data_IF_126374014711
#
_entry.id   IF_126374014711
#
_cell.length_a   1.000
_cell.length_b   1.000
_cell.length_c   1.000
_cell.angle_alpha   90.00
_cell.angle_beta   90.00
_cell.angle_gamma   90.00
#
_symmetry.space_group_name_H-M   'P 1'
#
loop_
_entity.id
_entity.type
_entity.pdbx_description
1 polymer ?
#
# COMPACT_ATOMS: atom_id res chain seq x y z
N UNK A 1 2.64 18.37 56.99
CA UNK A 1 3.48 19.14 56.26
C UNK A 1 4.77 18.52 55.98
N UNK A 2 5.38 17.90 55.11
CA UNK A 2 6.65 17.29 55.04
C UNK A 2 7.11 17.79 54.52
N UNK A 3 8.52 18.77 55.42
CA UNK A 3 9.75 18.99 54.89
C UNK A 3 10.27 18.16 53.99
N UNK A 4 10.62 18.63 53.02
CA UNK A 4 11.44 17.71 51.92
C UNK A 4 12.81 18.69 52.33
N UNK A 5 13.39 18.20 53.00
CA UNK A 5 14.73 18.40 53.42
C UNK A 5 15.68 18.28 52.17
N UNK A 6 16.09 18.76 51.46
CA UNK A 6 17.07 18.96 50.36
C UNK A 6 18.45 18.09 51.31
N UNK A 7 18.58 16.75 50.89
CA UNK A 7 19.48 15.53 51.75
C UNK A 7 20.42 15.89 50.38
N UNK A 8 21.42 15.96 50.67
CA UNK A 8 22.67 16.37 49.80
C UNK A 8 22.91 15.06 49.81
N UNK A 9 22.64 14.13 48.30
CA UNK A 9 23.28 12.86 48.34
C UNK A 9 24.42 12.50 48.06
N UNK A 10 25.26 12.99 48.48
CA UNK A 10 27.02 13.13 48.33
C UNK A 10 27.33 14.52 49.83
N UNK A 11 27.18 13.65 50.78
CA UNK A 11 27.81 14.89 52.10
C UNK A 11 29.48 14.75 51.70
N UNK A 12 30.15 15.61 52.49
CA UNK A 12 31.57 15.62 52.45
C UNK A 12 31.93 14.73 53.88
N UNK A 13 33.34 13.80 53.49
CA UNK A 13 34.10 13.00 54.71
C UNK A 13 34.06 13.96 55.74
N UNK A 14 34.27 15.28 56.13
CA UNK A 14 34.14 16.27 57.31
C UNK A 14 32.77 15.68 57.73
N UNK A 15 31.67 16.28 57.19
CA UNK A 15 30.48 16.19 57.55
C UNK A 15 29.85 14.83 58.13
N UNK A 16 30.44 13.82 57.55
CA UNK A 16 30.28 12.23 58.01
C UNK A 16 30.62 11.85 59.34
N UNK A 17 32.20 12.46 59.61
CA UNK A 17 32.68 11.89 60.59
C UNK A 17 32.53 12.84 61.84
N UNK A 18 32.27 14.24 61.52
CA UNK A 18 31.32 14.90 62.45
C UNK A 18 29.62 14.58 62.54
N UNK A 19 29.18 14.42 62.10
CA UNK A 19 27.28 13.17 62.64
C UNK A 19 27.80 12.34 63.18
N UNK A 20 28.92 11.20 63.11
CA UNK A 20 29.47 10.34 63.21
C UNK A 20 30.28 10.28 65.33
N UNK A 21 30.51 11.31 65.25
CA UNK A 21 31.47 11.60 66.27
C UNK A 21 30.48 11.68 67.54
N UNK A 22 30.94 11.15 68.97
CA UNK A 22 30.32 10.84 69.82
C UNK A 22 28.85 9.92 70.45
N UNK A 23 29.17 9.00 68.77
CA UNK A 23 27.93 7.96 69.16
C UNK A 23 28.65 6.88 69.42
N UNK A 24 28.23 6.00 70.27
CA UNK A 24 28.31 4.46 70.66
C UNK A 24 28.45 3.50 69.43
N UNK A 25 29.41 2.75 69.31
CA UNK A 25 29.59 1.79 68.36
C UNK A 25 28.37 1.18 68.12
N UNK A 26 27.33 0.46 69.16
CA UNK A 26 25.90 0.14 68.53
C UNK A 26 25.46 1.25 67.82
N UNK A 27 25.25 2.62 68.18
CA UNK A 27 23.94 3.07 67.20
C UNK A 27 24.48 3.36 65.83
N UNK A 28 25.61 3.37 65.69
CA UNK A 28 26.15 3.69 64.59
C UNK A 28 26.41 2.01 63.64
N UNK A 29 26.31 0.95 64.30
CA UNK A 29 26.08 -0.05 63.87
C UNK A 29 24.46 -0.33 63.17
N UNK A 30 23.57 0.15 64.24
CA UNK A 30 21.82 -0.18 64.05
C UNK A 30 21.68 0.92 62.64
N UNK A 31 22.48 1.93 62.69
CA UNK A 31 22.11 3.03 61.52
C UNK A 31 22.57 2.82 60.11
N UNK A 32 23.78 1.93 59.91
CA UNK A 32 23.90 1.04 59.36
C UNK A 32 23.35 -0.20 58.57
N UNK A 33 23.14 -0.82 59.64
CA UNK A 33 22.26 -2.16 58.76
C UNK A 33 20.71 -1.93 58.66
N UNK A 34 20.38 -0.63 58.86
CA UNK A 34 19.21 -0.16 58.60
C UNK A 34 18.80 0.54 56.94
N UNK A 35 19.78 1.00 56.91
CA UNK A 35 21.04 2.07 55.46
C UNK A 35 20.94 0.56 54.46
N UNK A 36 21.46 -0.41 54.99
CA UNK A 36 21.98 -1.63 54.35
C UNK A 36 20.24 -2.06 53.69
N UNK A 37 19.83 -2.77 54.52
CA UNK A 37 18.28 -3.13 54.32
C UNK A 37 17.03 -2.33 53.80
N UNK A 38 17.29 -0.72 53.61
CA UNK A 38 16.38 0.03 52.96
C UNK A 38 17.46 0.02 51.71
N UNK A 39 18.61 0.20 51.54
CA UNK A 39 19.46 -0.07 49.96
C UNK A 39 18.93 -1.64 49.04
N UNK A 40 18.87 -2.37 50.26
CA UNK A 40 18.38 -3.86 49.45
C UNK A 40 17.38 -3.97 49.07
N UNK A 41 16.22 -3.34 49.79
CA UNK A 41 14.59 -3.19 49.40
C UNK A 41 14.58 -2.62 48.38
N UNK A 42 15.06 -1.01 48.17
CA UNK A 42 15.19 0.01 47.11
C UNK A 42 15.65 -1.51 45.83
N UNK A 43 16.95 -1.71 45.93
CA UNK A 43 17.49 -2.88 44.44
C UNK A 43 16.39 -3.64 43.83
N UNK A 44 15.54 -4.51 45.13
CA UNK A 44 15.18 -5.55 45.00
C UNK A 44 13.35 -5.33 44.26
N UNK A 45 13.12 -3.75 44.87
CA UNK A 45 11.89 -3.32 43.90
C UNK A 45 11.93 -2.36 42.55
N UNK A 46 12.87 -1.84 42.65
CA UNK A 46 13.59 -1.74 41.34
C UNK A 46 13.60 -2.50 40.26
N UNK A 47 14.48 -4.15 41.01
CA UNK A 47 14.20 -5.41 39.48
C UNK A 47 13.00 -5.73 39.70
N UNK A 48 11.91 -5.70 40.73
CA UNK A 48 10.93 -6.13 40.22
C UNK A 48 10.17 -5.38 39.36
N UNK A 49 10.57 -3.87 39.26
CA UNK A 49 9.69 -2.97 38.06
C UNK A 49 10.27 -3.16 37.21
N UNK A 50 11.48 -3.51 36.34
CA UNK A 50 12.15 -3.54 35.56
C UNK A 50 11.94 -5.14 34.89
N UNK A 51 11.70 -5.97 35.96
CA UNK A 51 10.98 -7.52 35.10
C UNK A 51 9.54 -7.52 34.73
N UNK A 52 8.58 -6.68 35.78
CA UNK A 52 7.37 -6.04 35.22
C UNK A 52 7.03 -5.49 33.50
N UNK A 53 8.04 -4.87 33.54
CA UNK A 53 8.51 -3.65 32.01
C UNK A 53 8.45 -4.60 31.67
N UNK A 54 9.62 -5.74 31.93
CA UNK A 54 9.84 -6.37 30.46
C UNK A 54 9.12 -7.04 30.08
N UNK A 55 8.43 -7.92 30.92
CA UNK A 55 7.57 -8.75 30.58
C UNK A 55 6.00 -8.07 29.59
N UNK A 56 5.76 -7.02 30.41
CA UNK A 56 4.48 -5.98 29.29
C UNK A 56 5.23 -5.58 27.80
N UNK A 57 6.22 -5.59 28.25
CA UNK A 57 7.16 -5.40 26.17
C UNK A 57 7.22 -6.75 25.51
N UNK A 58 7.60 -7.93 26.47
CA UNK A 58 7.67 -9.01 25.69
C UNK A 58 6.23 -9.43 25.17
N UNK A 59 5.36 -9.02 25.83
CA UNK A 59 3.96 -9.50 25.83
C UNK A 59 3.31 -8.77 24.09
N UNK A 60 3.55 -7.82 24.36
CA UNK A 60 3.46 -6.63 23.25
C UNK A 60 4.28 -7.09 21.82
N UNK A 61 5.20 -7.57 21.84
CA UNK A 61 6.39 -8.24 20.99
C UNK A 61 5.91 -9.29 20.34
N UNK A 62 5.16 -10.10 21.13
CA UNK A 62 5.04 -11.50 20.92
C UNK A 62 3.15 -11.11 20.14
N UNK A 63 2.86 -10.41 20.69
CA UNK A 63 1.75 -9.49 20.18
C UNK A 63 1.53 -9.86 18.43
N UNK A 64 2.26 -8.70 18.40
CA UNK A 64 2.93 -7.60 17.06
C UNK A 64 3.66 -8.72 16.22
N UNK A 65 3.98 -9.45 16.57
CA UNK A 65 4.69 -10.89 15.85
C UNK A 65 3.66 -11.76 15.41
N UNK A 66 2.72 -12.48 16.06
CA UNK A 66 1.37 -12.82 15.56
C UNK A 66 0.71 -12.12 14.45
N UNK A 67 0.49 -10.70 14.81
CA UNK A 67 -0.52 -10.00 13.97
C UNK A 67 0.66 -9.79 12.19
N UNK A 68 1.83 -9.54 12.50
CA UNK A 68 2.57 -9.55 11.22
C UNK A 68 2.82 -10.91 10.46
N UNK A 69 2.79 -11.69 11.25
CA UNK A 69 2.95 -13.11 10.93
C UNK A 69 1.52 -13.95 9.68
N UNK A 70 0.24 -13.04 10.58
CA UNK A 70 -1.03 -13.40 10.04
C UNK A 70 -0.95 -12.86 8.59
N UNK A 71 -0.96 -11.04 9.38
CA UNK A 71 -0.57 -9.83 7.84
C UNK A 71 0.33 -10.83 6.14
N UNK A 72 1.13 -11.41 6.86
CA UNK A 72 2.30 -11.87 5.71
C UNK A 72 1.58 -12.96 5.09
N UNK A 73 0.84 -13.93 5.63
CA UNK A 73 0.30 -14.99 5.64
C UNK A 73 -1.17 -14.56 4.62
N UNK A 74 -1.92 -13.70 4.94
CA UNK A 74 -2.94 -13.22 4.18
C UNK A 74 -2.60 -12.64 2.93
N UNK A 75 -1.31 -11.74 3.20
CA UNK A 75 -0.62 -11.30 1.52
C UNK A 75 -0.31 -12.30 0.77
N UNK A 76 0.32 -13.21 1.42
CA UNK A 76 0.80 -14.08 0.27
C UNK A 76 -0.21 -15.19 -0.35
N UNK A 77 -1.26 -15.18 0.23
CA UNK A 77 -2.67 -16.19 -0.04
C UNK A 77 -3.29 -15.11 -1.37
N UNK A 78 -3.41 -14.04 -1.05
CA UNK A 78 -3.98 -13.28 -2.09
C UNK A 78 -2.92 -12.46 -3.20
N UNK A 79 -1.57 -12.68 -3.26
CA UNK A 79 -0.80 -12.60 -4.24
C UNK A 79 -0.65 -13.83 -5.19
N UNK A 80 -0.64 -15.09 -4.68
CA UNK A 80 -1.34 -16.75 -5.31
C UNK A 80 -2.32 -16.51 -6.03
N UNK A 81 -3.58 -15.64 -5.40
CA UNK A 81 -4.83 -15.45 -6.28
C UNK A 81 -4.58 -14.91 -7.28
N UNK A 82 -4.07 -13.88 -7.40
CA UNK A 82 -3.71 -12.55 -8.30
C UNK A 82 -3.02 -13.25 -8.97
N UNK A 83 -1.96 -13.76 -9.00
CA UNK A 83 -1.12 -15.08 -10.43
C UNK A 83 -1.95 -15.72 -10.81
N UNK A 84 -2.90 -16.71 -10.27
CA UNK A 84 -3.60 -17.06 -10.49
C UNK A 84 -4.59 -16.68 -11.93
N UNK A 85 -5.51 -15.72 -11.10
CA UNK A 85 -6.10 -14.83 -12.16
C UNK A 85 -5.40 -13.98 -13.76
N UNK A 86 -4.28 -13.70 -13.00
CA UNK A 86 -3.03 -13.33 -14.58
C UNK A 86 -2.70 -14.17 -15.62
N UNK A 87 -2.94 -15.56 -14.47
CA UNK A 87 -2.52 -16.54 -15.79
C UNK A 87 -3.89 -17.33 -16.51
N UNK A 88 -4.41 -17.22 -16.05
CA UNK A 88 -5.85 -17.38 -16.64
C UNK A 88 -6.24 -16.55 -17.70
N UNK A 89 -6.32 -15.68 -17.69
CA UNK A 89 -6.73 -14.23 -17.79
C UNK A 89 -5.71 -14.21 -19.08
N UNK A 90 -4.55 -14.47 -19.28
CA UNK A 90 -2.85 -14.62 -20.24
C UNK A 90 -3.76 -16.06 -20.78
N UNK A 91 -4.37 -17.03 -20.38
CA UNK A 91 -4.75 -18.18 -21.29
C UNK A 91 -5.31 -17.83 -22.00
N UNK A 92 -6.97 -17.02 -21.74
CA UNK A 92 -8.09 -16.43 -21.85
C UNK A 92 -7.82 -15.79 -23.10
N UNK A 93 -6.68 -14.40 -22.93
CA UNK A 93 -5.95 -13.90 -24.15
C UNK A 93 -5.73 -14.42 -25.43
N UNK A 94 -4.97 -15.39 -24.97
CA UNK A 94 -4.13 -16.46 -26.48
C UNK A 94 -5.10 -17.19 -27.17
N UNK A 95 -6.04 -17.42 -26.69
CA UNK A 95 -7.31 -18.27 -27.10
C UNK A 95 -8.51 -17.23 -28.00
N UNK A 96 -8.51 -16.25 -27.85
CA UNK A 96 -9.46 -14.90 -28.25
C UNK A 96 -8.09 -14.43 -29.59
N UNK A 97 -6.79 -14.67 -29.31
CA UNK A 97 -6.24 -14.39 -30.47
C UNK A 97 -6.24 -15.65 -31.55
N UNK A 98 -6.01 -16.50 -30.78
CA UNK A 98 -6.00 -17.65 -31.80
C UNK A 98 -7.40 -17.77 -32.81
N UNK A 99 -8.43 -17.10 -32.22
CA UNK A 99 -9.89 -17.23 -32.77
C UNK A 99 -10.12 -16.45 -33.89
N UNK A 100 -9.25 -14.72 -33.63
CA UNK A 100 -9.26 -13.90 -34.64
C UNK A 100 -8.41 -14.08 -35.52
N UNK A 101 -7.10 -14.54 -35.72
CA UNK A 101 -6.23 -14.84 -36.66
C UNK A 101 -7.12 -15.74 -37.30
N UNK A 102 -8.23 -16.87 -36.94
CA UNK A 102 -8.02 -17.83 -37.60
C UNK A 102 -9.80 -17.30 -38.72
N UNK A 103 -10.71 -16.40 -38.17
CA UNK A 103 -11.65 -15.70 -38.54
C UNK A 103 -10.91 -14.77 -39.41
N UNK A 104 -9.98 -14.63 -39.41
CA UNK A 104 -9.71 -12.93 -40.58
C UNK A 104 -8.71 -13.95 -41.60
N UNK A 105 -8.29 -14.99 -41.71
CA UNK A 105 -7.96 -15.76 -42.90
C UNK A 105 -8.88 -16.33 -43.52
N UNK A 106 -10.29 -16.92 -42.71
CA UNK A 106 -11.13 -17.09 -43.51
C UNK A 106 -12.22 -16.19 -43.97
N UNK A 107 -12.35 -14.45 -43.59
CA UNK A 107 -12.04 -13.75 -44.39
C UNK A 107 -11.37 -13.74 -45.48
N UNK A 108 -10.55 -13.37 -45.43
CA UNK A 108 -9.32 -13.12 -46.51
C UNK A 108 -9.73 -14.21 -47.68
N UNK A 109 -9.71 -15.02 -47.46
CA UNK A 109 -10.03 -16.70 -48.42
C UNK A 109 -11.74 -16.34 -49.07
N UNK A 110 -12.39 -15.71 -48.48
CA UNK A 110 -13.78 -15.53 -48.85
C UNK A 110 -13.71 -14.13 -49.66
N UNK A 111 -12.78 -13.16 -49.21
CA UNK A 111 -12.86 -12.35 -49.95
C UNK A 111 -11.91 -12.61 -51.84
N UNK A 112 -10.74 -13.24 -51.47
CA UNK A 112 -10.22 -13.93 -52.61
C UNK A 112 -11.19 -14.80 -53.38
N UNK A 113 -12.12 -15.70 -52.93
CA UNK A 113 -13.36 -16.35 -53.65
C UNK A 113 -14.15 -15.12 -54.36
N UNK A 114 -14.55 -14.06 -53.25
CA UNK A 114 -15.69 -13.15 -54.26
C UNK A 114 -14.60 -12.45 -55.48
N UNK A 115 -13.39 -12.32 -55.09
CA UNK A 115 -12.55 -11.35 -56.27
C UNK A 115 -13.20 -12.62 -57.33
N UNK A 116 -12.81 -13.48 -57.28
CA UNK A 116 -12.60 -14.64 -58.41
C UNK A 116 -14.41 -14.84 -59.29
N UNK A 117 -15.00 -14.71 -58.37
CA UNK A 117 -16.39 -14.86 -58.87
C UNK A 117 -17.14 -13.63 -59.90
N UNK A 118 -16.58 -12.13 -59.21
CA UNK A 118 -16.61 -11.22 -59.83
C UNK A 118 -15.98 -11.30 -60.91
N UNK A 119 -14.59 -11.46 -61.51
CA UNK A 119 -13.70 -11.41 -62.57
C UNK A 119 -14.26 -12.37 -63.84
N UNK A 120 -14.66 -13.38 -63.10
CA UNK A 120 -15.69 -14.57 -64.18
C UNK A 120 -17.25 -13.82 -64.61
N UNK A 121 -17.37 -13.27 -63.72
CA UNK A 121 -19.19 -12.52 -63.93
C UNK A 121 -18.77 -11.40 -65.11
N UNK A 122 -17.90 -10.89 -64.88
CA UNK A 122 -17.58 -9.66 -65.64
C UNK A 122 -17.12 -10.41 -67.13
N UNK A 123 -16.21 -10.94 -67.11
CA UNK A 123 -15.51 -11.70 -68.23
C UNK A 123 -17.03 -12.15 -69.15
N UNK A 124 -17.87 -12.90 -68.27
CA UNK A 124 -18.95 -13.77 -69.28
C UNK A 124 -20.15 -12.43 -69.44
N UNK A 125 -20.04 -11.30 -68.51
CA UNK A 125 -20.94 -10.00 -69.17
C UNK A 125 -20.26 -9.22 -70.55
N UNK A 126 -18.76 -9.06 -70.21
CA UNK A 126 -18.12 -8.81 -71.77
C UNK A 126 -18.43 -9.35 -72.62
N UNK A 127 -18.28 -11.03 -72.29
CA UNK A 127 -18.33 -11.79 -73.84
C UNK A 127 -20.04 -11.57 -74.18
N UNK A 128 -21.03 -11.43 -73.12
CA UNK A 128 -22.18 -11.55 -73.56
C UNK A 128 -22.55 -10.15 -74.56
N UNK A 129 -22.03 -9.20 -74.04
CA UNK A 129 -22.24 -8.15 -74.52
C UNK A 129 -21.74 -8.00 -76.14
N UNK A 130 -20.59 -8.11 -76.52
CA UNK A 130 -19.58 -8.86 -77.92
C UNK A 130 -20.61 -9.71 -78.70
N UNK A 131 -21.22 -10.52 -78.17
CA UNK A 131 -21.81 -11.94 -78.48
C UNK A 131 -23.35 -11.22 -79.01
N UNK A 132 -24.14 -10.23 -78.26
CA UNK A 132 -25.61 -9.66 -78.13
C UNK A 132 -25.80 -8.58 -78.88
N UNK A 133 -24.16 -7.63 -79.36
CA UNK A 133 -24.24 -6.88 -80.64
C UNK A 133 -25.29 -7.00 -81.85
N UNK A 134 -25.34 -8.13 -82.13
CA UNK A 134 -26.36 -8.82 -83.28
C UNK A 134 -27.73 -8.70 -83.43
N UNK A 135 -28.16 -8.54 -82.10
CA UNK A 135 -29.94 -8.48 -82.60
C UNK A 135 -30.01 -8.06 -80.96
N UNK A 136 -30.27 -6.26 -80.62
CA UNK A 136 -31.35 -5.46 -80.19
C UNK A 136 -31.29 -3.71 -80.25
N UNK A 137 -32.26 -3.31 -81.54
CA UNK A 137 -32.02 -2.07 -81.70
C UNK A 137 -32.97 -1.44 -80.86
N UNK A 138 -32.50 -0.77 -80.20
CA UNK A 138 -33.01 1.24 -79.61
C UNK A 138 -34.71 1.09 -79.52
N UNK A 139 -34.57 1.35 -77.92
CA UNK A 139 -35.89 2.60 -77.46
C UNK A 139 -35.01 2.90 -76.27
N UNK A 140 -34.70 4.38 -75.98
CA UNK A 140 -34.83 4.98 -75.04
C UNK A 140 -36.26 6.30 -74.70
N UNK A 141 -36.80 6.34 -72.99
CA UNK A 141 -37.36 7.55 -72.88
C UNK A 141 -37.55 7.18 -71.55
N UNK A 142 -38.18 8.36 -70.36
CA UNK A 142 -37.14 9.07 -69.24
C UNK A 142 -38.32 8.85 -68.39
N UNK A 143 -38.00 8.81 -67.19
CA UNK A 143 -38.41 8.88 -65.85
C UNK A 143 -37.31 9.46 -64.69
N UNK A 144 -37.51 10.44 -64.28
CA UNK A 144 -36.77 11.07 -62.80
C UNK A 144 -38.04 10.51 -61.93
N UNK A 145 -37.18 9.90 -60.78
CA UNK A 145 -37.20 9.83 -59.53
C UNK A 145 -36.24 9.84 -58.77
N UNK A 146 -35.50 10.88 -58.24
CA UNK A 146 -35.00 11.13 -56.83
C UNK A 146 -35.45 10.74 -55.76
N UNK A 147 -34.63 9.51 -55.26
CA UNK A 147 -34.40 9.58 -54.03
C UNK A 147 -32.72 8.98 -53.32
N UNK A 148 -32.37 10.57 -53.12
CA UNK A 148 -31.20 10.76 -52.53
C UNK A 148 -31.06 9.80 -51.67
N UNK A 149 -29.74 8.61 -51.06
CA UNK A 149 -29.11 8.40 -49.95
C UNK A 149 -28.40 9.52 -49.41
N UNK A 150 -28.82 9.73 -48.13
CA UNK A 150 -28.49 11.31 -47.41
C UNK A 150 -27.01 10.61 -47.08
N UNK A 151 -25.88 11.05 -47.83
CA UNK A 151 -24.61 11.21 -46.93
C UNK A 151 -24.66 11.68 -45.82
N UNK A 152 -24.57 11.36 -44.63
CA UNK A 152 -23.62 11.78 -43.72
C UNK A 152 -22.08 10.71 -43.57
N UNK A 153 -21.83 10.94 -43.62
CA UNK A 153 -20.38 10.78 -43.29
C UNK A 153 -20.14 11.72 -41.77
N UNK A 154 -19.92 11.06 -40.75
CA UNK A 154 -19.04 11.68 -39.95
C UNK A 154 -18.93 10.46 -38.54
N UNK A 155 -18.13 9.54 -38.15
CA UNK A 155 -17.68 9.41 -36.99
C UNK A 155 -18.45 9.59 -35.65
N UNK A 156 -17.94 8.82 -34.42
CA UNK A 156 -18.59 8.35 -33.08
C UNK A 156 -17.91 9.44 -31.95
N UNK A 157 -18.94 9.75 -30.81
CA UNK A 157 -18.20 9.56 -30.13
C UNK A 157 -18.24 8.28 -28.78
N UNK A 158 -17.12 7.30 -28.48
CA UNK A 158 -17.28 6.37 -27.32
C UNK A 158 -17.89 6.83 -26.10
N UNK A 159 -19.11 5.79 -25.55
CA UNK A 159 -19.43 6.15 -24.55
C UNK A 159 -19.24 4.62 -23.68
N UNK A 160 -17.58 4.81 -23.16
CA UNK A 160 -17.04 4.24 -22.03
C UNK A 160 -17.93 4.54 -20.94
N UNK A 161 -17.79 3.25 -20.05
CA UNK A 161 -18.77 3.77 -18.71
C UNK A 161 -18.07 4.69 -17.53
N UNK A 162 -18.56 4.97 -17.21
CA UNK A 162 -17.75 6.54 -15.88
C UNK A 162 -17.38 5.18 -14.94
N UNK A 163 -16.53 5.10 -15.02
CA UNK A 163 -16.35 4.04 -13.10
C UNK A 163 -15.92 5.87 -12.34
N UNK A 164 -17.12 5.36 -11.37
CA UNK A 164 -17.13 6.47 -10.08
C UNK A 164 -15.58 5.93 -9.46
N UNK A 165 -14.79 7.11 -9.81
CA UNK A 165 -13.44 7.30 -8.69
C UNK A 165 -13.64 7.61 -7.52
N UNK A 166 -13.75 6.69 -6.43
CA UNK A 166 -13.65 6.94 -5.64
C UNK A 166 -12.05 7.69 -5.15
N UNK A 167 -11.97 8.90 -5.26
CA UNK A 167 -10.94 9.73 -5.14
C UNK A 167 -10.54 9.28 -3.45
N UNK A 168 -9.70 8.97 -2.94
CA UNK A 168 -9.22 9.33 -1.45
C UNK A 168 -8.54 10.45 -1.75
N UNK A 169 -8.43 11.32 -0.93
CA UNK A 169 -7.41 11.73 -0.24
C UNK A 169 -7.86 13.04 0.85
N UNK A 170 -8.05 13.27 1.95
CA UNK A 170 -7.51 14.38 3.06
C UNK A 170 -9.10 14.10 4.04
N UNK A 171 -8.11 12.87 5.09
CA UNK A 171 -8.47 13.41 6.37
C UNK A 171 -7.79 12.20 7.30
N UNK A 172 -6.62 11.94 7.34
CA UNK A 172 -5.82 11.57 8.35
C UNK A 172 -5.80 11.81 9.79
N UNK A 173 -6.53 11.47 10.46
CA UNK A 173 -6.98 11.47 11.67
C UNK A 173 -7.46 10.71 12.32
N UNK A 174 -7.56 9.39 12.61
CA UNK A 174 -7.66 8.37 13.33
C UNK A 174 -6.74 8.07 13.73
N UNK A 175 -6.05 7.83 15.66
CA UNK A 175 -4.98 7.50 16.14
C UNK A 175 -4.13 8.49 16.27
N UNK A 176 -4.40 9.68 16.89
CA UNK A 176 -3.28 10.12 18.03
C UNK A 176 -3.85 9.38 19.59
N UNK A 177 -3.11 8.24 19.67
CA UNK A 177 -2.56 7.76 20.61
C UNK A 177 -1.04 8.74 21.76
N UNK A 178 -1.80 10.00 21.91
CA UNK A 178 -1.26 10.87 22.70
C UNK A 178 -1.82 10.35 23.96
N UNK A 179 -0.66 9.36 24.56
CA UNK A 179 -0.54 8.63 26.30
C UNK A 179 0.74 10.10 26.36
N UNK A 180 0.10 11.07 27.21
CA UNK A 180 0.56 12.03 28.33
C UNK A 180 0.58 11.42 29.16
N UNK A 181 0.99 10.45 29.74
CA UNK A 181 1.69 9.44 31.01
C UNK A 181 2.48 10.29 31.54
N UNK A 182 2.25 11.67 32.06
CA UNK A 182 3.21 12.15 33.35
C UNK A 182 2.87 11.72 34.61
N UNK A 183 3.58 10.90 34.53
CA UNK A 183 3.97 9.83 36.03
C UNK A 183 4.95 10.64 36.46
N UNK A 184 5.35 11.77 36.67
CA UNK A 184 6.32 12.62 37.39
C UNK A 184 7.12 10.96 38.64
N UNK A 185 7.90 10.57 38.13
CA UNK A 185 8.20 9.17 39.06
C UNK A 185 9.71 10.27 39.81
N UNK A 186 9.57 10.26 40.61
CA UNK A 186 10.58 10.63 41.82
C UNK A 186 12.06 10.32 41.99
N UNK A 187 12.51 9.53 40.49
CA UNK A 187 13.70 9.46 40.43
C UNK A 187 13.81 9.82 38.51
N UNK A 188 13.59 10.77 38.16
CA UNK A 188 13.84 11.03 36.62
C UNK A 188 15.56 10.96 36.53
N UNK A 189 16.54 10.00 35.91
CA UNK A 189 17.34 10.42 35.53
C UNK A 189 17.29 10.77 34.06
N UNK A 190 17.25 11.99 33.65
CA UNK A 190 18.14 12.47 32.78
C UNK A 190 18.69 12.22 31.77
N UNK A 191 19.28 10.99 30.95
CA UNK A 191 19.92 10.75 29.45
C UNK A 191 19.75 11.54 28.66
N UNK A 192 21.23 12.35 28.46
CA UNK A 192 21.42 13.36 27.47
C UNK A 192 20.90 12.59 26.04
N UNK A 193 19.59 14.05 25.44
CA UNK A 193 19.23 13.65 24.42
C UNK A 193 20.66 13.91 23.36
N UNK A 194 20.35 12.89 22.33
CA UNK A 194 21.34 13.22 21.25
C UNK A 194 20.85 14.60 20.80
N UNK A 195 22.55 15.11 20.30
CA UNK A 195 22.32 16.17 19.89
C UNK A 195 21.21 16.55 18.52
N UNK A 196 20.31 17.19 18.03
CA UNK A 196 19.63 17.55 17.03
C UNK A 196 21.01 18.00 16.12
N UNK A 197 21.04 17.10 14.93
CA UNK A 197 21.83 17.37 13.71
C UNK A 197 20.75 18.70 12.91
N UNK A 198 21.65 19.83 12.82
CA UNK A 198 20.85 21.29 12.02
C UNK A 198 21.29 20.34 10.47
N UNK A 199 19.68 21.39 9.84
CA UNK A 199 19.63 20.78 8.86
C UNK A 199 20.66 22.40 8.19
N UNK A 200 21.78 21.59 7.10
CA UNK A 200 22.48 22.59 6.30
C UNK A 200 21.65 23.03 5.09
N UNK A 201 21.67 24.51 5.25
CA UNK A 201 21.09 25.68 4.55
C UNK A 201 21.81 25.10 2.71
N UNK A 202 20.26 25.54 2.20
CA UNK A 202 20.86 25.46 0.62
C UNK A 202 21.17 26.96 0.08
N UNK A 203 21.91 26.99 -0.94
CA UNK A 203 21.96 28.67 -1.51
C UNK A 203 23.81 27.99 -2.45
N UNK A 204 22.81 28.02 -3.79
CA UNK A 204 23.24 28.64 -4.71
C UNK A 204 22.79 27.95 -6.29
#
# INVERSE_FOLDING_TARGET
KLDIIRTELSPSEEYKAMVLAGLRPDIVLDISTRALAFWSYQVYQERLYQEYSLSRADSQLKQMEKVLTQHNQSRELELTAMRGEIASLKKVMEEYKRKYSDMSERLMERNRQYQKLQGLYDSLRLRNMVVGAGEREMQPQPGYRDLNPVMAKQAPPQRSPQFLSVSSDRDGHFFSCLEADGSNTFFQFNSPAKEAARPFINKH
#
